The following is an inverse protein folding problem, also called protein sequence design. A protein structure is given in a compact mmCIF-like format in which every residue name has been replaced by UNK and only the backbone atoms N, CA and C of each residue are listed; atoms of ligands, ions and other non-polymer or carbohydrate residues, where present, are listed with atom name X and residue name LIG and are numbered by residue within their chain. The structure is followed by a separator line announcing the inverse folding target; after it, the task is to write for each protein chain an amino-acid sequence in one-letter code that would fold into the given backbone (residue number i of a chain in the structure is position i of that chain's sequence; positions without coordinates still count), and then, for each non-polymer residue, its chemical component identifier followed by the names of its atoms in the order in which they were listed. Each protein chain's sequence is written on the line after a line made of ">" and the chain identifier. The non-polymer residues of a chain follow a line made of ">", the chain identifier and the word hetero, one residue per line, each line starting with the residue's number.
data_IF_194983963714
#
_entry.id   IF_194983963714
#
_cell.length_a   1.000
_cell.length_b   1.000
_cell.length_c   1.000
_cell.angle_alpha   90.00
_cell.angle_beta   90.00
_cell.angle_gamma   90.00
#
_symmetry.space_group_name_H-M   'P 1'
#
loop_
_entity.id
_entity.type
_entity.pdbx_description
1 polymer ?
#
# COMPACT_ATOMS: atom_id res chain seq x y z
N UNK A 1 23.31 -46.73 -53.12
CA UNK A 1 22.84 -45.11 -52.94
C UNK A 1 22.04 -45.35 -51.88
N UNK A 2 22.53 -46.30 -50.66
CA UNK A 2 21.96 -46.90 -49.29
C UNK A 2 22.34 -46.11 -47.93
N UNK A 3 23.85 -46.75 -48.11
CA UNK A 3 24.59 -45.99 -46.58
C UNK A 3 24.84 -44.86 -46.35
N UNK A 4 24.51 -43.08 -47.61
CA UNK A 4 24.43 -42.30 -47.05
C UNK A 4 23.38 -41.32 -46.20
N UNK A 5 22.10 -42.25 -46.45
CA UNK A 5 20.53 -41.77 -45.78
C UNK A 5 20.88 -42.43 -45.15
N UNK A 6 21.38 -43.48 -44.86
CA UNK A 6 21.12 -44.04 -43.37
C UNK A 6 22.09 -43.42 -42.12
N UNK A 7 23.13 -42.72 -42.52
CA UNK A 7 23.78 -41.94 -41.72
C UNK A 7 23.24 -40.54 -41.36
N UNK A 8 22.48 -40.19 -42.54
CA UNK A 8 21.80 -38.74 -42.23
C UNK A 8 20.37 -38.94 -41.53
N UNK A 9 19.79 -40.22 -41.59
CA UNK A 9 18.92 -40.48 -40.68
C UNK A 9 19.53 -40.68 -39.54
N UNK A 10 20.36 -41.75 -38.82
CA UNK A 10 20.85 -41.39 -37.64
C UNK A 10 21.27 -40.36 -37.14
N UNK A 11 21.66 -39.11 -37.89
CA UNK A 11 22.34 -38.09 -37.33
C UNK A 11 20.84 -37.07 -37.14
N UNK A 12 20.05 -37.51 -37.76
CA UNK A 12 18.74 -36.52 -37.17
C UNK A 12 18.02 -37.24 -36.33
N UNK A 13 18.46 -38.41 -36.13
CA UNK A 13 17.16 -38.81 -35.02
C UNK A 13 17.98 -38.43 -33.88
N UNK A 14 19.37 -38.86 -33.79
CA UNK A 14 20.10 -38.31 -32.56
C UNK A 14 20.43 -36.80 -32.88
N UNK A 15 20.08 -35.91 -33.00
CA UNK A 15 19.87 -34.55 -33.00
C UNK A 15 18.60 -34.42 -32.35
N UNK A 16 17.28 -34.97 -32.46
CA UNK A 16 15.48 -34.53 -31.93
C UNK A 16 15.78 -34.99 -30.77
N UNK A 17 16.56 -36.37 -30.33
CA UNK A 17 16.74 -36.70 -29.06
C UNK A 17 17.46 -35.87 -28.08
N UNK A 18 18.84 -35.35 -28.52
CA UNK A 18 19.50 -34.65 -27.73
C UNK A 18 18.22 -33.39 -27.31
N UNK A 19 17.67 -32.55 -28.13
CA UNK A 19 16.95 -31.29 -28.02
C UNK A 19 15.40 -31.77 -27.42
N UNK A 20 14.98 -33.01 -27.14
CA UNK A 20 14.26 -33.28 -26.40
C UNK A 20 14.40 -33.89 -24.86
N UNK A 21 16.18 -34.36 -25.04
CA UNK A 21 16.42 -33.86 -23.36
C UNK A 21 16.83 -33.18 -22.60
N UNK A 22 17.47 -31.66 -23.81
CA UNK A 22 17.86 -30.32 -23.47
C UNK A 22 16.43 -29.87 -22.81
N UNK A 23 14.87 -30.08 -23.59
CA UNK A 23 13.80 -29.63 -23.30
C UNK A 23 12.96 -30.24 -22.05
N UNK A 24 13.49 -31.16 -21.56
CA UNK A 24 13.36 -32.05 -21.01
C UNK A 24 14.03 -31.63 -19.27
N UNK A 25 15.07 -31.26 -19.12
CA UNK A 25 16.26 -30.96 -18.25
C UNK A 25 15.63 -29.64 -18.57
N UNK A 26 15.22 -28.67 -18.97
CA UNK A 26 14.71 -27.49 -18.84
C UNK A 26 13.54 -27.18 -18.09
N UNK A 27 12.57 -28.54 -18.27
CA UNK A 27 11.10 -28.01 -17.69
C UNK A 27 11.43 -29.14 -16.21
N UNK A 28 12.34 -29.50 -15.80
CA UNK A 28 12.29 -30.46 -14.64
C UNK A 28 13.63 -29.67 -13.93
N UNK A 29 14.33 -28.72 -14.67
CA UNK A 29 14.87 -28.04 -13.50
C UNK A 29 14.21 -26.87 -13.46
N UNK A 30 12.83 -26.46 -13.90
CA UNK A 30 12.09 -25.97 -13.22
C UNK A 30 10.73 -25.84 -12.12
N UNK A 31 11.07 -27.15 -11.81
CA UNK A 31 10.31 -27.89 -10.45
C UNK A 31 11.28 -28.09 -9.11
N UNK A 32 10.22 -27.39 -8.27
CA UNK A 32 10.12 -27.85 -6.71
C UNK A 32 11.40 -26.98 -5.81
N UNK A 33 11.52 -25.56 -6.10
CA UNK A 33 11.74 -24.91 -4.40
C UNK A 33 10.55 -25.39 -4.01
N UNK A 34 11.11 -26.41 -2.91
CA UNK A 34 10.80 -26.22 -1.75
C UNK A 34 10.60 -25.02 -0.46
N UNK A 35 9.73 -24.48 -0.46
CA UNK A 35 9.54 -23.19 0.46
C UNK A 35 10.14 -23.78 1.94
N UNK A 36 11.47 -23.29 2.15
CA UNK A 36 11.55 -23.62 3.50
C UNK A 36 11.17 -22.18 4.59
N UNK A 37 10.19 -22.69 5.72
CA UNK A 37 10.09 -21.81 5.98
C UNK A 37 10.87 -21.15 6.39
N UNK A 38 10.65 -19.69 6.11
CA UNK A 38 11.65 -18.66 6.71
C UNK A 38 10.21 -17.93 7.18
N UNK A 39 10.35 -17.57 8.84
CA UNK A 39 9.56 -16.94 9.34
C UNK A 39 9.16 -15.72 8.87
N UNK A 40 9.15 -15.25 7.51
CA UNK A 40 8.47 -14.13 7.48
C UNK A 40 7.61 -13.18 8.28
N UNK A 41 8.16 -12.28 8.65
CA UNK A 41 7.94 -11.64 9.68
C UNK A 41 7.42 -10.40 9.21
N UNK A 42 6.57 -10.23 8.17
CA UNK A 42 5.85 -9.70 7.45
C UNK A 42 4.48 -9.62 8.43
N UNK A 43 3.74 -8.00 8.69
CA UNK A 43 2.45 -7.90 9.51
C UNK A 43 1.51 -8.98 8.70
N UNK A 44 1.25 -9.88 9.89
CA UNK A 44 -0.35 -10.87 9.07
C UNK A 44 -0.60 -9.90 7.99
N UNK A 45 -1.14 -10.38 6.71
CA UNK A 45 -1.84 -9.42 5.90
C UNK A 45 -3.50 -10.29 6.36
N UNK A 46 -4.45 -9.89 6.56
CA UNK A 46 -5.58 -10.13 6.95
C UNK A 46 -6.21 -11.43 6.36
N UNK A 47 -6.03 -12.33 6.72
CA UNK A 47 -6.41 -13.66 6.55
C UNK A 47 -7.80 -13.80 6.57
N UNK A 48 -8.41 -14.12 5.40
CA UNK A 48 -9.93 -13.96 5.26
C UNK A 48 -10.80 -12.67 4.88
N UNK A 49 -10.23 -11.59 3.70
CA UNK A 49 -11.03 -10.56 3.47
C UNK A 49 -12.34 -11.34 2.75
N UNK A 50 -13.72 -11.04 3.21
CA UNK A 50 -14.82 -11.43 2.54
C UNK A 50 -14.74 -11.17 1.37
N UNK A 51 -14.87 -11.71 0.34
CA UNK A 51 -15.15 -11.92 -1.18
C UNK A 51 -15.64 -10.46 -1.18
N UNK A 52 -15.10 -9.54 -2.78
CA UNK A 52 -14.94 -7.85 -3.05
C UNK A 52 -16.51 -8.15 -3.59
N UNK A 53 -17.60 -7.11 -2.64
CA UNK A 53 -18.62 -6.98 -3.32
C UNK A 53 -18.54 -5.50 -4.25
N UNK A 54 -18.58 -5.87 -5.50
CA UNK A 54 -18.73 -4.97 -6.24
C UNK A 54 -19.01 -3.57 -5.78
N UNK A 55 -18.43 -2.56 -6.01
CA UNK A 55 -18.63 -1.54 -5.16
C UNK A 55 -20.29 -0.40 -6.29
N UNK A 56 -20.86 -0.82 -5.28
CA UNK A 56 -22.21 0.09 -5.26
C UNK A 56 -21.87 1.57 -5.41
N UNK A 57 -22.27 2.15 -6.26
CA UNK A 57 -22.79 3.33 -6.44
C UNK A 57 -22.70 4.10 -4.59
N UNK A 58 -22.35 4.76 -3.74
CA UNK A 58 -22.20 5.30 -2.55
C UNK A 58 -23.44 6.68 -2.87
N UNK A 59 -24.57 6.46 -2.09
CA UNK A 59 -25.32 7.44 -2.40
C UNK A 59 -25.22 9.39 -2.19
N UNK A 60 -25.37 9.99 -2.97
CA UNK A 60 -24.81 11.37 -3.02
C UNK A 60 -24.57 12.33 -2.01
N UNK A 61 -23.42 12.41 -1.11
CA UNK A 61 -23.45 12.81 0.18
C UNK A 61 -23.62 14.49 0.21
N UNK A 62 -24.77 14.93 0.47
CA UNK A 62 -25.81 16.41 0.11
C UNK A 62 -25.72 17.05 1.39
N UNK A 63 -24.46 16.99 2.87
CA UNK A 63 -24.29 18.08 3.69
C UNK A 63 -22.86 18.36 3.58
N UNK A 64 -22.50 19.74 4.08
CA UNK A 64 -21.18 20.22 4.10
C UNK A 64 -20.30 19.54 5.54
N UNK A 65 -19.35 19.15 5.16
CA UNK A 65 -18.35 18.44 6.56
C UNK A 65 -18.30 18.65 7.71
N UNK A 66 -19.84 17.61 8.66
CA UNK A 66 -19.57 18.07 9.95
C UNK A 66 -19.30 16.54 10.49
N UNK A 67 -17.98 16.14 9.19
CA UNK A 67 -17.18 15.07 10.01
C UNK A 67 -16.29 15.18 11.00
N UNK A 68 -15.53 14.00 11.99
CA UNK A 68 -14.52 14.38 12.45
C UNK A 68 -13.55 15.87 12.84
N UNK A 69 -12.81 16.54 13.35
CA UNK A 69 -12.36 17.43 13.16
C UNK A 69 -10.99 17.35 14.03
N UNK A 70 -9.91 16.06 14.06
CA UNK A 70 -9.01 16.02 15.19
C UNK A 70 -8.04 17.67 14.73
N UNK A 71 -7.29 18.15 15.63
CA UNK A 71 -6.76 19.31 15.29
C UNK A 71 -5.16 19.34 15.70
N UNK A 72 -4.52 18.06 16.26
CA UNK A 72 -3.48 17.41 16.63
C UNK A 72 -2.97 16.38 15.85
N UNK A 73 -1.74 15.77 15.94
CA UNK A 73 -1.89 14.43 15.25
C UNK A 73 -1.73 13.41 16.53
N UNK A 74 -1.56 13.71 17.75
CA UNK A 74 -1.62 13.19 19.03
C UNK A 74 -3.32 12.55 19.07
N UNK A 75 -4.30 13.23 18.30
CA UNK A 75 -5.43 13.10 18.44
C UNK A 75 -5.95 11.69 17.54
N UNK A 76 -4.83 11.04 16.83
CA UNK A 76 -5.37 9.99 15.54
C UNK A 76 -4.64 8.87 16.14
N UNK A 77 -3.88 8.86 17.32
CA UNK A 77 -3.53 7.66 17.48
C UNK A 77 -3.62 7.02 19.31
N UNK A 78 -3.92 6.01 19.08
CA UNK A 78 -4.13 5.50 20.85
C UNK A 78 -2.85 5.29 21.55
N UNK A 79 -2.12 5.28 22.69
CA UNK A 79 -1.28 5.10 23.29
C UNK A 79 -0.31 3.83 22.79
N UNK A 80 -1.14 2.50 22.89
CA UNK A 80 -0.90 1.52 22.23
C UNK A 80 -0.09 1.44 20.50
N UNK A 81 -0.84 2.42 20.30
CA UNK A 81 -0.09 2.46 18.52
C UNK A 81 0.79 3.10 18.59
N UNK A 82 0.96 4.60 19.76
CA UNK A 82 2.06 5.52 20.06
C UNK A 82 3.27 4.36 20.20
N UNK A 83 3.42 3.37 21.12
CA UNK A 83 4.26 2.31 21.56
C UNK A 83 4.77 1.62 20.79
N UNK A 84 3.90 1.21 19.57
CA UNK A 84 4.13 0.17 18.94
C UNK A 84 5.07 0.64 17.65
N UNK A 85 5.24 2.15 17.11
CA UNK A 85 6.07 2.69 16.57
C UNK A 85 7.76 3.21 17.24
N UNK A 86 7.06 2.17 18.52
CA UNK A 86 8.56 2.25 18.51
C UNK A 86 9.92 3.28 18.77
N UNK A 87 10.67 3.14 18.42
CA UNK A 87 12.04 4.43 18.43
C UNK A 87 11.30 5.27 17.59
N UNK A 88 10.36 5.83 16.76
CA UNK A 88 10.04 6.62 16.14
C UNK A 88 9.20 7.92 16.84
N UNK A 89 9.32 9.06 16.72
CA UNK A 89 8.77 10.53 17.04
C UNK A 89 7.90 10.46 16.25
N UNK A 90 6.82 11.28 16.40
CA UNK A 90 5.62 11.63 15.98
C UNK A 90 5.94 13.32 15.62
N UNK A 91 5.99 13.58 14.17
CA UNK A 91 6.41 15.08 13.84
C UNK A 91 7.80 15.48 14.57
N UNK A 92 8.82 15.06 14.11
CA UNK A 92 9.89 14.98 14.50
C UNK A 92 10.53 17.04 14.16
N UNK A 93 11.44 17.50 14.45
CA UNK A 93 11.49 19.39 14.57
C UNK A 93 11.67 19.44 12.78
N UNK A 94 12.37 18.46 12.22
CA UNK A 94 13.00 18.40 10.91
C UNK A 94 11.89 18.33 9.96
N UNK A 95 10.82 17.57 10.05
CA UNK A 95 10.06 17.62 9.54
C UNK A 95 9.14 18.70 8.67
N UNK A 96 9.07 19.61 10.00
CA UNK A 96 8.83 21.17 10.10
C UNK A 96 9.63 22.61 8.57
N UNK A 97 10.99 21.84 8.40
CA UNK A 97 12.29 21.94 7.71
C UNK A 97 11.62 22.60 6.48
N UNK A 98 12.22 24.14 6.02
CA UNK A 98 11.67 23.64 4.40
C UNK A 98 12.67 22.72 3.67
N UNK A 99 11.60 22.29 2.71
CA UNK A 99 12.42 21.15 1.97
C UNK A 99 13.08 20.05 2.47
N UNK A 100 12.32 19.35 3.20
CA UNK A 100 12.88 18.74 4.95
C UNK A 100 12.18 16.75 3.76
N UNK A 101 12.27 17.00 2.46
CA UNK A 101 11.50 15.76 1.69
C UNK A 101 10.53 14.92 2.14
N UNK A 102 9.71 15.67 3.12
CA UNK A 102 8.66 15.12 3.41
C UNK A 102 7.57 14.50 2.63
N UNK A 103 7.16 13.32 2.19
CA UNK A 103 6.17 12.69 1.03
C UNK A 103 5.22 13.36 1.77
N UNK A 104 3.69 13.48 0.66
CA UNK A 104 2.54 13.83 1.12
C UNK A 104 1.40 12.64 0.82
N UNK A 105 1.66 11.49 1.83
CA UNK A 105 0.59 10.19 1.83
C UNK A 105 0.58 9.89 0.80
N UNK A 106 1.08 10.40 0.02
CA UNK A 106 0.84 9.27 -1.36
C UNK A 106 2.25 9.84 -2.46
N UNK A 107 2.52 8.82 -3.68
CA UNK A 107 3.45 8.78 -4.56
C UNK A 107 2.70 9.42 -6.25
N UNK A 108 2.11 9.13 -6.08
CA UNK A 108 0.89 9.72 -7.39
C UNK A 108 0.61 11.13 -7.10
N UNK A 109 0.76 11.62 -8.33
CA UNK A 109 1.28 12.85 -8.51
C UNK A 109 -0.40 14.23 -8.51
N UNK A 110 -1.10 13.08 -9.17
CA UNK A 110 -3.01 13.58 -9.26
C UNK A 110 -3.39 13.91 -8.05
N UNK A 111 -2.76 12.45 -7.25
CA UNK A 111 -3.24 12.46 -5.51
C UNK A 111 -2.43 13.94 -4.88
N UNK A 112 -1.33 13.88 -4.96
CA UNK A 112 -0.52 14.91 -3.99
C UNK A 112 -1.20 16.33 -4.44
N UNK A 113 -1.71 16.71 -5.71
CA UNK A 113 -2.22 17.78 -6.16
C UNK A 113 -3.96 17.73 -5.97
N UNK A 114 -4.61 17.01 -5.16
CA UNK A 114 -5.39 16.84 -4.29
C UNK A 114 -5.26 17.32 -2.80
N UNK A 115 -4.25 16.72 -2.62
CA UNK A 115 -4.15 16.80 -1.02
C UNK A 115 -3.64 18.68 -1.23
N UNK A 116 -2.72 19.05 -1.99
CA UNK A 116 -3.08 20.38 -2.24
C UNK A 116 -3.75 21.14 -2.21
N UNK A 117 -4.46 20.95 -3.06
CA UNK A 117 -5.97 21.87 -3.20
C UNK A 117 -7.06 21.74 -2.37
N UNK A 118 -6.91 20.60 -1.26
CA UNK A 118 -7.92 20.43 -0.45
C UNK A 118 -7.27 21.64 0.78
N UNK A 119 -6.82 22.63 0.57
CA UNK A 119 -6.41 23.58 2.00
C UNK A 119 -4.72 23.41 2.83
N UNK A 120 -5.70 22.58 3.93
CA UNK A 120 -4.51 22.33 4.94
C UNK A 120 -4.80 21.36 5.93
N UNK A 121 -4.15 20.22 5.15
CA UNK A 121 -4.33 18.81 6.00
C UNK A 121 -3.67 18.84 7.01
N UNK A 122 -4.16 18.00 7.62
CA UNK A 122 -3.37 17.49 9.22
C UNK A 122 -2.09 16.85 8.76
N UNK A 123 -0.79 17.01 9.03
CA UNK A 123 0.19 16.23 8.25
C UNK A 123 0.84 15.43 9.51
N UNK A 124 0.93 14.04 9.68
CA UNK A 124 1.32 13.60 10.85
C UNK A 124 2.15 12.35 10.30
N UNK A 125 3.97 12.73 10.71
CA UNK A 125 5.16 12.25 10.05
C UNK A 125 5.03 11.24 11.27
N UNK A 126 5.55 10.10 11.21
CA UNK A 126 6.70 9.15 12.11
C UNK A 126 7.90 8.99 11.35
N UNK A 127 8.58 9.01 11.85
CA UNK A 127 10.21 9.53 11.65
C UNK A 127 11.20 9.43 12.62
N UNK A 128 12.47 9.28 12.61
CA UNK A 128 13.86 8.82 13.74
C UNK A 128 13.86 10.42 13.99
N UNK A 129 14.03 11.11 15.16
CA UNK A 129 14.36 11.62 15.75
C UNK A 129 14.88 13.07 14.76
N UNK A 130 16.32 12.24 15.15
CA UNK A 130 17.96 13.17 13.58
C UNK A 130 17.74 13.08 12.23
N UNK A 131 16.51 12.16 11.65
CA UNK A 131 16.45 12.41 10.03
C UNK A 131 15.97 11.75 9.74
N UNK A 132 15.70 11.70 8.15
CA UNK A 132 15.00 10.60 7.32
C UNK A 132 16.16 9.43 7.46
N UNK A 133 15.47 7.94 7.55
CA UNK A 133 16.51 6.80 7.71
C UNK A 133 15.73 5.74 7.03
N UNK A 134 14.85 5.45 6.46
CA UNK A 134 14.79 4.42 5.35
C UNK A 134 13.88 3.73 6.29
N UNK A 135 12.97 4.37 6.96
CA UNK A 135 12.26 3.95 8.05
C UNK A 135 11.40 5.48 7.94
N UNK A 136 9.77 5.13 7.79
CA UNK A 136 8.56 6.46 7.97
C UNK A 136 7.14 6.26 7.72
N UNK A 137 6.20 6.60 8.41
CA UNK A 137 4.95 6.95 8.44
C UNK A 137 4.60 8.50 7.63
N UNK A 138 4.10 8.36 6.74
CA UNK A 138 3.34 9.93 6.42
C UNK A 138 1.97 9.70 6.73
N UNK A 139 0.77 10.53 6.97
CA UNK A 139 -0.49 10.81 7.16
C UNK A 139 -0.58 11.95 6.76
N UNK A 140 -1.61 12.45 5.72
CA UNK A 140 -2.45 13.53 5.24
C UNK A 140 -4.16 12.88 5.75
N UNK A 141 -4.62 14.11 6.87
CA UNK A 141 -5.89 13.92 7.19
C UNK A 141 -6.42 15.18 6.27
N UNK A 142 -7.48 14.96 4.98
CA UNK A 142 -7.66 15.41 4.45
C UNK A 142 -9.11 15.92 4.45
N UNK A 143 -9.45 17.15 4.75
CA UNK A 143 -10.87 17.33 4.58
C UNK A 143 -11.72 17.47 3.22
N UNK A 144 -12.05 16.65 2.71
CA UNK A 144 -12.96 16.87 1.16
C UNK A 144 -14.18 17.44 0.70
N UNK A 145 -14.68 17.85 0.00
CA UNK A 145 -15.91 17.85 -0.49
C UNK A 145 -16.23 16.65 -1.25
N UNK A 146 -17.53 16.01 -1.20
CA UNK A 146 -18.17 15.14 -1.79
C UNK A 146 -17.33 15.12 -3.18
N UNK A 147 -17.25 16.07 -4.19
CA UNK A 147 -16.83 16.45 -5.71
C UNK A 147 -15.12 15.60 -5.78
N UNK A 148 -14.20 16.61 -4.45
CA UNK A 148 -13.08 16.11 -4.30
C UNK A 148 -12.88 14.29 -4.15
N UNK A 149 -13.94 13.69 -2.79
CA UNK A 149 -14.01 12.37 -2.61
C UNK A 149 -13.98 12.12 -3.61
N UNK A 150 -14.85 12.11 -4.71
CA UNK A 150 -15.21 11.09 -6.27
C UNK A 150 -13.99 11.57 -6.70
N UNK A 151 -13.18 12.22 -7.05
CA UNK A 151 -12.23 12.65 -7.59
C UNK A 151 -11.21 12.11 -7.40
N UNK A 152 -10.72 11.68 -5.74
CA UNK A 152 -9.69 10.65 -5.33
C UNK A 152 -10.26 9.18 -5.66
N UNK A 153 -11.10 8.94 -5.32
CA UNK A 153 -12.15 7.88 -5.35
C UNK A 153 -11.32 7.38 -7.41
N UNK A 154 -11.61 8.25 -7.71
CA UNK A 154 -11.78 7.52 -9.36
C UNK A 154 -10.02 7.41 -9.64
N UNK A 155 -9.51 8.32 -8.90
CA UNK A 155 -8.13 8.63 -9.22
C UNK A 155 -7.34 7.00 -8.61
N UNK A 156 -7.79 6.29 -7.52
CA UNK A 156 -7.27 5.69 -6.79
C UNK A 156 -7.43 4.06 -7.23
N UNK A 157 -8.63 3.85 -7.95
CA UNK A 157 -8.87 3.16 -9.00
C UNK A 157 -8.34 2.97 -10.44
N UNK A 158 -8.02 4.24 -10.59
CA UNK A 158 -7.34 4.48 -11.85
C UNK A 158 -6.21 3.84 -12.09
N UNK A 159 -5.40 4.14 -11.02
CA UNK A 159 -3.56 3.71 -10.86
C UNK A 159 -3.53 2.44 -10.15
N UNK A 160 -5.11 1.87 -10.04
CA UNK A 160 -5.34 0.12 -9.79
C UNK A 160 -4.68 -0.35 -8.40
N UNK A 161 -5.13 0.48 -7.66
CA UNK A 161 -4.87 0.03 -6.41
C UNK A 161 -6.45 -0.68 -5.61
N UNK A 162 -5.60 -1.57 -4.68
CA UNK A 162 -6.97 -2.70 -3.94
C UNK A 162 -7.78 -1.49 -3.39
N UNK A 163 -9.33 -1.68 -3.73
CA UNK A 163 -10.11 -0.75 -2.98
C UNK A 163 -11.18 -1.71 -3.01
N UNK A 164 -11.82 -1.63 -1.34
CA UNK A 164 -12.90 -2.24 -0.56
C UNK A 164 -13.45 -1.24 0.33
N UNK A 165 -15.00 -1.95 0.50
CA UNK A 165 -15.52 -1.17 1.56
C UNK A 165 -14.74 -1.90 2.96
N UNK A 166 -14.48 -0.79 3.99
CA UNK A 166 -14.41 -1.36 5.30
C UNK A 166 -14.66 0.12 6.03
N UNK A 167 -14.78 -0.65 7.54
CA UNK A 167 -14.87 0.16 8.40
C UNK A 167 -16.09 1.96 8.28
N UNK A 168 -16.97 1.77 7.43
CA UNK A 168 -18.17 2.28 7.25
C UNK A 168 -17.57 3.56 5.63
N UNK A 169 -16.52 2.80 5.28
CA UNK A 169 -15.39 3.88 4.24
C UNK A 169 -15.04 2.91 3.14
N UNK A 170 -14.79 3.43 2.26
CA UNK A 170 -13.80 2.81 1.71
C UNK A 170 -12.14 2.70 1.64
N UNK A 171 -11.67 1.75 1.54
CA UNK A 171 -9.92 1.47 1.64
C UNK A 171 -9.12 0.84 0.67
N UNK A 172 -8.45 1.51 -0.03
CA UNK A 172 -7.62 1.59 -0.94
C UNK A 172 -6.16 1.56 -0.60
N UNK A 173 -5.61 0.27 -0.88
CA UNK A 173 -3.92 -0.16 -0.37
C UNK A 173 -3.24 -0.35 -1.82
N UNK A 174 -2.34 -0.33 -1.73
CA UNK A 174 -0.81 -0.95 -2.44
C UNK A 174 0.38 -1.41 -1.20
N UNK A 175 0.57 -1.86 -1.60
CA UNK A 175 2.25 -2.38 -0.49
C UNK A 175 2.80 -3.71 -1.57
N UNK A 176 3.97 -3.64 -1.78
CA UNK A 176 5.20 -3.82 -2.25
C UNK A 176 5.93 -4.45 -0.86
N UNK A 177 6.37 -5.59 -1.45
CA UNK A 177 8.26 -6.31 -0.62
C UNK A 177 9.36 -6.30 -1.23
N UNK A 178 10.08 -5.45 -1.00
CA UNK A 178 11.15 -5.88 -2.46
C UNK A 178 12.25 -5.93 -1.10
N UNK A 179 13.15 -7.09 -1.10
CA UNK A 179 14.90 -7.34 -0.38
C UNK A 179 14.23 -6.88 1.18
N UNK A 180 13.33 -7.46 1.14
CA UNK A 180 12.82 -7.17 3.20
C UNK A 180 12.40 -5.75 3.10
N UNK A 181 12.30 -5.07 2.50
CA UNK A 181 11.25 -3.82 3.34
C UNK A 181 10.24 -3.95 2.57
N UNK A 182 9.37 -3.06 3.21
CA UNK A 182 8.10 -3.03 2.82
C UNK A 182 7.37 -1.49 2.70
N UNK A 183 6.99 -1.15 1.50
CA UNK A 183 6.53 -0.09 0.90
C UNK A 183 5.18 0.14 0.33
N UNK A 184 4.53 0.53 0.68
CA UNK A 184 3.03 0.85 0.13
C UNK A 184 2.26 2.24 0.66
N UNK A 185 1.12 2.51 0.45
CA UNK A 185 -0.39 3.55 0.87
C UNK A 185 -1.54 2.36 0.93
N UNK A 186 -1.84 3.57 1.76
CA UNK A 186 -3.10 3.42 2.60
C UNK A 186 -4.19 4.28 2.11
N UNK A 187 -5.15 4.37 1.31
CA UNK A 187 -5.93 5.89 1.16
C UNK A 187 -7.16 5.26 1.85
N UNK A 188 -7.89 5.52 2.78
CA UNK A 188 -9.09 5.63 3.54
C UNK A 188 -10.46 6.91 3.20
N UNK A 189 -11.50 6.95 2.73
CA UNK A 189 -12.32 7.87 2.44
C UNK A 189 -13.76 7.61 3.44
N UNK A 190 -13.61 8.10 4.02
CA UNK A 190 -15.53 8.44 4.50
C UNK A 190 -15.63 9.80 5.41
N UNK A 191 -17.33 9.87 5.45
CA UNK A 191 -17.49 11.08 6.33
C UNK A 191 -16.85 12.36 5.67
N UNK A 192 -16.26 12.58 4.13
CA UNK A 192 -15.77 14.35 3.82
C UNK A 192 -14.43 14.08 4.24
N UNK A 193 -13.61 12.83 5.04
CA UNK A 193 -12.28 12.66 5.36
C UNK A 193 -11.84 11.65 4.33
N UNK A 194 -10.40 12.01 4.21
CA UNK A 194 -9.30 11.34 3.37
C UNK A 194 -8.46 11.24 4.23
N UNK A 195 -7.85 9.82 4.79
CA UNK A 195 -6.69 9.74 5.20
C UNK A 195 -5.71 9.27 4.28
N UNK A 196 -4.50 9.95 3.63
CA UNK A 196 -3.98 9.68 2.51
C UNK A 196 -2.32 8.79 3.39
N UNK A 197 -2.03 7.73 3.53
CA UNK A 197 -0.88 7.50 4.17
C UNK A 197 -0.32 6.35 2.74
N UNK A 198 1.12 7.08 3.26
CA UNK A 198 2.48 6.48 2.32
C UNK A 198 3.60 6.54 3.82
N UNK A 199 3.98 4.42 3.69
CA UNK A 199 5.02 4.21 4.73
C UNK A 199 5.99 3.46 3.47
N UNK A 200 7.27 3.68 4.63
CA UNK A 200 8.25 3.02 3.99
C UNK A 200 9.23 1.91 5.68
N UNK A 201 8.94 0.82 5.76
CA UNK A 201 9.55 -0.02 6.52
C UNK A 201 8.91 0.31 8.34
N UNK A 202 7.80 1.08 8.11
CA UNK A 202 6.98 2.00 9.21
C UNK A 202 5.34 1.57 9.21
N UNK A 203 4.89 1.47 10.07
CA UNK A 203 4.53 0.56 10.63
C UNK A 203 3.04 0.18 11.12
N UNK A 204 2.19 0.41 12.75
CA UNK A 204 2.05 -0.78 13.09
C UNK A 204 1.04 -1.48 12.31
N UNK A 205 0.89 -2.73 12.76
CA UNK A 205 -0.15 -3.81 12.32
C UNK A 205 -1.78 -2.79 13.12
N UNK A 206 -2.41 -2.66 12.24
CA UNK A 206 -3.99 -2.11 13.00
C UNK A 206 -3.75 -0.79 13.06
N UNK A 207 -2.23 0.53 12.78
CA UNK A 207 -2.92 1.82 12.26
C UNK A 207 -3.84 2.35 11.97
N UNK A 208 -4.58 1.96 10.65
CA UNK A 208 -5.48 2.70 9.87
C UNK A 208 -6.69 2.30 10.63
N UNK A 209 -6.86 0.92 11.29
CA UNK A 209 -8.01 0.84 12.28
C UNK A 209 -7.78 1.58 13.70
N UNK A 210 -6.67 2.14 13.97
CA UNK A 210 -6.80 2.48 15.41
C UNK A 210 -7.14 3.67 15.35
N UNK A 211 -6.13 4.83 13.70
CA UNK A 211 -6.60 6.00 13.28
C UNK A 211 -8.11 6.24 13.25
N UNK A 212 -8.72 5.10 12.43
CA UNK A 212 -10.68 5.40 12.12
C UNK A 212 -11.17 5.30 13.47
N UNK A 213 -10.87 3.86 14.54
CA UNK A 213 -11.91 3.93 15.67
C UNK A 213 -11.39 5.76 16.56
N UNK A 214 -10.33 6.65 16.33
CA UNK A 214 -9.98 7.78 17.08
C UNK A 214 -10.48 8.94 16.31
N UNK A 215 -10.49 8.62 15.19
CA UNK A 215 -10.94 10.56 15.13
C UNK A 215 -12.57 9.98 14.42
N UNK A 216 -13.01 8.75 14.52
CA UNK A 216 -14.67 8.75 14.50
C UNK A 216 -15.33 8.18 16.18
N UNK A 217 -14.46 8.62 17.10
CA UNK A 217 -15.03 8.27 18.57
C UNK A 217 -15.83 9.17 18.80
N UNK A 218 -17.38 8.78 18.94
CA UNK A 218 -18.43 9.85 19.26
C UNK A 218 -19.25 10.46 18.12
N UNK A 219 -18.47 9.77 16.96
CA UNK A 219 -19.66 10.02 15.86
C UNK A 219 -21.09 9.11 15.77
#
# INVERSE_FOLDING_TARGET
>A
MTRRRMWVLLGAVGSLLVIALVVLLIVWRGGASTPGAVEDTGRPQPHSSPAPLALAALPEQTSAPDGPRPSTCDELYSPAIVSAFGDLVLNPAWVAEENSGVNRGSEDQELIALIDAAGKPLTCVWANENGGSGLGLTTELVWVTPEQSAAVQSRLTAIGMNCYEELGGMRCLIESTNDGEITGESHFLRDGLWLATSYFNAGPDGYTHDIIANVWAGA
#
